data_IF_089098140577
#
_entry.id   IF_089098140577
#
_cell.length_a   1.000
_cell.length_b   1.000
_cell.length_c   1.000
_cell.angle_alpha   90.00
_cell.angle_beta   90.00
_cell.angle_gamma   90.00
#
_symmetry.space_group_name_H-M   'P 1'
#
loop_
_entity.id
_entity.type
_entity.pdbx_description
1 polymer ?
#
# COMPACT_ATOMS: atom_id res chain seq x y z
N UNK A 1 -13.91 -6.85 28.29
CA UNK A 1 -12.77 -6.13 28.39
C UNK A 1 -12.20 -7.04 27.29
N UNK A 2 -11.67 -6.56 25.66
CA UNK A 2 -11.17 -7.53 24.44
C UNK A 2 -10.02 -7.47 24.92
N UNK A 3 -9.48 -8.93 24.54
CA UNK A 3 -7.99 -8.82 24.34
C UNK A 3 -7.06 -7.63 23.52
N UNK A 4 -8.56 -7.63 21.99
CA UNK A 4 -7.50 -7.05 21.03
C UNK A 4 -8.96 -5.71 20.48
N UNK A 5 -8.85 -4.55 20.59
CA UNK A 5 -9.26 -3.91 19.88
C UNK A 5 -8.93 -3.21 18.38
N UNK A 6 -9.46 -3.81 17.37
CA UNK A 6 -9.03 -3.04 15.74
C UNK A 6 -9.77 -1.87 15.42
N UNK A 7 -8.86 -1.13 15.20
CA UNK A 7 -9.66 0.24 14.67
C UNK A 7 -9.22 0.41 13.03
N UNK A 8 -10.72 0.68 12.13
CA UNK A 8 -10.63 0.25 10.77
C UNK A 8 -10.66 -0.96 10.36
N UNK A 9 -11.66 -1.44 9.39
CA UNK A 9 -12.03 -2.45 8.48
C UNK A 9 -11.69 -2.81 7.38
N UNK A 10 -10.94 -1.95 7.29
CA UNK A 10 -9.92 -2.12 5.17
C UNK A 10 -8.96 -3.80 5.17
N UNK A 11 -8.31 -3.91 4.51
CA UNK A 11 -7.64 -4.94 4.42
C UNK A 11 -6.41 -5.13 5.35
N UNK A 12 -6.01 -4.11 6.20
CA UNK A 12 -5.19 -4.69 7.27
C UNK A 12 -6.01 -4.98 8.99
N UNK A 13 -7.07 -4.02 8.55
CA UNK A 13 -7.76 -4.72 10.25
C UNK A 13 -8.50 -5.77 9.60
N UNK A 14 -8.79 -6.08 8.48
CA UNK A 14 -9.90 -7.31 8.35
C UNK A 14 -9.01 -8.19 8.60
N UNK A 15 -7.82 -8.25 8.37
CA UNK A 15 -6.55 -9.35 8.00
C UNK A 15 -6.35 -9.63 9.51
N UNK A 16 -6.38 -8.52 10.38
CA UNK A 16 -5.84 -8.78 11.60
C UNK A 16 -7.61 -9.33 12.30
N UNK A 17 -8.03 -8.94 12.34
CA UNK A 17 -9.48 -9.37 13.26
C UNK A 17 -9.63 -11.18 12.65
N UNK A 18 -9.43 -11.49 11.10
CA UNK A 18 -9.30 -13.27 10.81
C UNK A 18 -8.28 -13.49 11.51
N UNK A 19 -6.96 -13.03 11.91
CA UNK A 19 -6.13 -13.83 12.50
C UNK A 19 -6.39 -13.60 14.26
N UNK A 20 -6.46 -12.92 14.57
CA UNK A 20 -7.00 -13.02 16.12
C UNK A 20 -8.47 -13.45 16.34
N UNK A 21 -9.64 -14.06 15.65
CA UNK A 21 -10.39 -14.67 15.81
C UNK A 21 -9.58 -16.11 15.63
N UNK A 22 -9.40 -16.29 14.42
CA UNK A 22 -8.54 -17.82 14.49
C UNK A 22 -7.67 -18.46 15.58
N UNK A 23 -6.66 -17.53 15.95
CA UNK A 23 -6.29 -17.48 17.56
C UNK A 23 -6.81 -17.67 18.81
N UNK A 24 -8.15 -17.40 18.58
CA UNK A 24 -9.46 -17.44 19.77
C UNK A 24 -9.19 -15.93 20.80
N UNK A 25 -8.60 -15.20 20.43
CA UNK A 25 -8.51 -13.61 21.10
C UNK A 25 -10.02 -13.42 21.01
N UNK A 26 -10.67 -12.53 22.06
CA UNK A 26 -11.78 -11.74 22.05
C UNK A 26 -11.05 -10.50 21.26
N UNK A 27 -12.22 -10.46 20.41
CA UNK A 27 -11.53 -9.40 19.24
C UNK A 27 -12.81 -8.49 19.14
N UNK A 28 -13.00 -7.32 18.85
CA UNK A 28 -13.95 -6.04 18.54
C UNK A 28 -12.84 -5.29 17.55
N UNK A 29 -13.56 -5.08 16.18
CA UNK A 29 -13.13 -4.30 15.06
C UNK A 29 -14.42 -3.15 14.86
N UNK A 30 -14.11 -2.19 14.99
CA UNK A 30 -14.61 -0.91 14.82
C UNK A 30 -14.37 -0.38 13.52
N UNK A 31 -15.14 0.16 12.66
CA UNK A 31 -14.82 0.86 11.24
C UNK A 31 -16.08 1.67 11.12
N UNK A 32 -15.26 2.57 10.99
CA UNK A 32 -16.22 4.56 10.45
C UNK A 32 -17.41 4.18 9.61
N UNK A 33 -16.90 3.67 8.21
CA UNK A 33 -18.48 3.61 7.19
C UNK A 33 -19.12 1.94 7.50
N UNK A 34 -20.04 2.31 6.65
CA UNK A 34 -20.88 1.03 6.81
C UNK A 34 -20.29 0.42 5.60
N UNK A 35 -20.55 -1.13 5.36
CA UNK A 35 -19.38 -2.02 3.72
C UNK A 35 -21.11 -2.30 3.43
N UNK A 36 -20.90 -2.91 2.26
CA UNK A 36 -19.44 -2.34 1.24
C UNK A 36 -19.63 -0.97 0.83
N UNK A 37 -17.89 -0.51 1.13
CA UNK A 37 -17.48 1.14 0.52
C UNK A 37 -16.81 1.37 -0.65
N UNK A 38 -16.90 2.55 -0.91
CA UNK A 38 -16.03 2.81 -1.87
C UNK A 38 -14.73 3.32 -1.41
N UNK A 39 -13.33 3.03 -1.81
CA UNK A 39 -12.11 3.41 -1.23
C UNK A 39 -11.22 3.83 -2.67
N UNK A 40 -10.59 5.18 -2.70
CA UNK A 40 -10.10 5.27 -4.21
C UNK A 40 -8.68 4.51 -4.26
N UNK A 41 -8.25 3.84 -4.95
CA UNK A 41 -7.23 2.96 -5.20
C UNK A 41 -7.30 2.67 -6.70
N UNK A 42 -6.21 2.36 -7.62
CA UNK A 42 -5.72 1.83 -8.71
C UNK A 42 -6.36 -0.05 -8.45
N UNK A 43 -6.68 -0.55 -7.23
CA UNK A 43 -7.08 -1.81 -7.13
C UNK A 43 -6.36 -3.16 -7.45
N UNK A 44 -4.80 -2.91 -7.82
CA UNK A 44 -4.17 -3.84 -8.31
C UNK A 44 -3.63 -4.79 -6.75
N UNK A 45 -3.69 -6.20 -7.01
CA UNK A 45 -3.35 -6.76 -5.85
C UNK A 45 -2.23 -7.61 -6.42
N UNK A 46 -1.35 -7.65 -5.80
CA UNK A 46 -0.02 -8.23 -6.31
C UNK A 46 0.05 -9.89 -6.11
N UNK A 47 0.78 -10.65 -6.56
CA UNK A 47 0.91 -11.88 -6.35
C UNK A 47 1.58 -12.12 -5.05
N UNK A 48 2.26 -11.12 -4.30
CA UNK A 48 2.80 -11.16 -2.83
C UNK A 48 1.49 -10.63 -2.26
N UNK A 49 0.64 -10.23 -2.42
CA UNK A 49 -0.96 -9.85 -1.74
C UNK A 49 -1.84 -10.94 -1.75
N UNK A 50 -1.36 -11.76 -3.31
CA UNK A 50 -2.18 -13.03 -2.83
C UNK A 50 -1.74 -14.01 -1.80
N UNK A 51 -0.40 -14.31 -2.02
CA UNK A 51 0.72 -15.07 -1.17
C UNK A 51 0.12 -14.73 0.30
N UNK A 52 -0.30 -13.80 0.78
CA UNK A 52 -0.44 -13.45 1.70
C UNK A 52 -1.70 -14.14 2.43
N UNK A 53 -2.56 -13.94 2.10
CA UNK A 53 -4.27 -14.66 2.27
C UNK A 53 -4.10 -15.59 2.36
N UNK A 54 -4.77 -16.56 3.64
CA UNK A 54 -4.84 -17.57 3.80
C UNK A 54 -6.39 -18.72 3.07
N UNK A 55 -6.38 -18.08 2.19
CA UNK A 55 -7.64 -18.66 1.65
C UNK A 55 -7.07 -18.61 0.00
N UNK A 56 -7.94 -19.01 -0.82
CA UNK A 56 -8.14 -18.42 -2.43
C UNK A 56 -9.02 -17.15 -2.40
N UNK A 57 -9.10 -16.32 -3.19
CA UNK A 57 -10.37 -15.03 -3.43
C UNK A 57 -11.10 -16.10 -4.70
N UNK A 58 -12.22 -15.71 -4.35
CA UNK A 58 -13.47 -16.34 -5.24
C UNK A 58 -13.44 -15.48 -6.58
N UNK A 59 -13.67 -16.10 -7.90
CA UNK A 59 -13.81 -15.52 -9.30
C UNK A 59 -14.83 -14.87 -9.20
N UNK A 60 -15.62 -14.26 -8.09
CA UNK A 60 -16.35 -13.59 -7.99
C UNK A 60 -15.86 -12.40 -7.65
N UNK A 61 -14.31 -11.88 -7.20
CA UNK A 61 -14.10 -10.89 -6.36
C UNK A 61 -12.94 -10.68 -7.28
N UNK A 62 -12.28 -11.67 -8.53
CA UNK A 62 -11.13 -11.08 -9.50
C UNK A 62 -12.10 -10.33 -11.24
N UNK A 63 -11.47 -9.42 -11.17
CA UNK A 63 -11.94 -8.88 -12.21
C UNK A 63 -11.42 -8.74 -13.37
N UNK A 64 -9.70 -8.93 -12.93
CA UNK A 64 -8.92 -9.19 -14.34
C UNK A 64 -8.07 -9.96 -13.52
N UNK A 65 -6.93 -11.15 -14.39
CA UNK A 65 -5.92 -11.20 -14.53
C UNK A 65 -4.76 -10.30 -15.23
N UNK A 66 -3.42 -9.94 -14.72
CA UNK A 66 -2.66 -9.29 -15.44
C UNK A 66 -1.23 -9.60 -15.53
N UNK A 67 -1.13 -10.09 -16.35
CA UNK A 67 0.13 -10.72 -16.84
C UNK A 67 0.99 -9.96 -17.49
N UNK A 68 1.11 -8.83 -17.84
CA UNK A 68 1.66 -8.02 -18.78
C UNK A 68 1.33 -6.48 -18.30
N UNK A 69 2.54 -5.44 -18.18
CA UNK A 69 2.97 -4.12 -18.02
C UNK A 69 3.21 -3.37 -19.55
N UNK A 70 2.44 -2.27 -19.50
CA UNK A 70 3.20 -1.34 -20.27
C UNK A 70 3.89 -0.05 -19.66
N UNK A 71 5.21 0.06 -19.91
CA UNK A 71 5.70 1.36 -18.98
C UNK A 71 6.07 2.33 -20.09
N UNK A 72 4.94 3.62 -19.58
CA UNK A 72 5.50 4.60 -20.92
C UNK A 72 6.22 5.72 -20.37
N UNK A 73 7.08 6.62 -21.02
CA UNK A 73 7.46 7.59 -20.87
C UNK A 73 7.72 8.53 -21.87
N UNK A 74 6.78 9.78 -21.78
CA UNK A 74 6.52 10.37 -23.31
C UNK A 74 5.68 9.61 -24.19
N UNK A 75 6.33 9.60 -25.35
CA UNK A 75 6.01 8.64 -26.88
C UNK A 75 6.33 7.48 -26.92
N UNK A 76 6.97 7.07 -25.82
CA UNK A 76 7.83 5.25 -25.48
C UNK A 76 7.12 4.56 -24.79
N UNK A 77 7.23 3.78 -25.25
CA UNK A 77 6.61 2.70 -24.15
C UNK A 77 7.72 1.09 -24.07
N UNK A 78 7.68 0.57 -23.21
CA UNK A 78 8.08 -1.03 -23.25
C UNK A 78 6.99 -1.76 -22.55
N UNK A 79 6.80 -3.00 -22.87
CA UNK A 79 6.09 -4.23 -22.72
C UNK A 79 6.84 -5.13 -21.69
N UNK A 80 6.47 -5.69 -20.58
CA UNK A 80 6.93 -7.08 -19.83
C UNK A 80 5.80 -7.48 -19.54
N UNK A 81 5.79 -9.11 -18.98
CA UNK A 81 5.33 -10.35 -18.82
C UNK A 81 5.89 -10.84 -18.04
N UNK A 82 4.85 -11.38 -17.09
CA UNK A 82 5.21 -12.48 -16.32
C UNK A 82 3.98 -13.71 -16.24
N UNK A 83 4.20 -14.54 -16.59
CA UNK A 83 3.41 -16.15 -16.96
C UNK A 83 2.74 -16.28 -15.84
N UNK A 84 3.29 -15.80 -14.66
CA UNK A 84 2.41 -16.13 -13.11
C UNK A 84 1.43 -15.07 -12.95
N UNK A 85 1.46 -13.89 -13.59
CA UNK A 85 0.62 -12.65 -13.58
C UNK A 85 1.07 -11.99 -12.70
N UNK A 86 1.70 -10.63 -12.78
CA UNK A 86 2.24 -9.51 -12.19
C UNK A 86 1.05 -9.02 -10.72
N UNK A 87 -0.52 -8.93 -11.06
CA UNK A 87 -0.90 -8.52 -10.26
C UNK A 87 -2.97 -9.53 -10.81
N UNK A 88 -3.76 -8.87 -9.92
CA UNK A 88 -5.22 -9.43 -10.25
C UNK A 88 -5.66 -7.64 -9.85
N UNK A 89 -6.50 -7.52 -10.40
CA UNK A 89 -7.64 -6.33 -10.29
C UNK A 89 -8.59 -6.72 -9.66
N UNK A 90 -9.09 -6.26 -8.72
CA UNK A 90 -10.19 -6.01 -7.64
C UNK A 90 -11.01 -4.83 -7.31
N UNK A 91 -12.15 -4.48 -7.75
CA UNK A 91 -12.82 -3.47 -6.78
C UNK A 91 -12.71 -3.80 -5.39
N UNK A 92 -12.14 -2.41 -4.73
CA UNK A 92 -11.81 -2.17 -3.41
C UNK A 92 -13.04 -2.54 -2.90
N UNK A 93 -14.35 -1.95 -3.51
CA UNK A 93 -15.47 -2.15 -2.94
C UNK A 93 -16.13 -3.70 -2.52
N UNK A 94 -16.08 -4.70 -3.56
CA UNK A 94 -15.76 -5.95 -3.12
C UNK A 94 -14.95 -6.64 -2.63
N UNK A 95 -13.79 -6.41 -2.50
CA UNK A 95 -12.55 -6.99 -1.99
C UNK A 95 -12.40 -6.49 -0.90
N UNK A 96 -12.69 -5.07 -0.01
CA UNK A 96 -12.82 -5.10 1.68
C UNK A 96 -13.68 -5.58 2.12
N UNK A 97 -14.75 -5.42 1.53
CA UNK A 97 -16.39 -6.47 2.19
C UNK A 97 -15.89 -7.73 2.45
N UNK A 98 -15.34 -8.57 1.20
CA UNK A 98 -15.15 -9.90 1.31
C UNK A 98 -13.83 -9.87 2.39
N UNK A 99 -12.92 -9.71 2.42
CA UNK A 99 -12.26 -9.74 3.85
C UNK A 99 -12.81 -9.47 4.72
N UNK A 100 -13.57 -8.37 5.45
CA UNK A 100 -14.31 -8.23 6.56
C UNK A 100 -15.24 -9.13 6.78
N UNK A 101 -16.08 -9.86 6.02
CA UNK A 101 -16.97 -10.72 5.59
C UNK A 101 -16.19 -11.85 6.27
N UNK A 102 -14.63 -12.57 5.67
CA UNK A 102 -13.78 -13.63 5.90
C UNK A 102 -13.36 -13.35 7.85
N UNK A 103 -13.02 -12.21 8.63
CA UNK A 103 -13.34 -11.93 9.61
C UNK A 103 -14.38 -12.13 10.58
N UNK A 104 -15.51 -11.61 10.30
CA UNK A 104 -16.74 -12.14 10.88
C UNK A 104 -17.30 -13.31 11.21
N UNK A 105 -16.41 -14.61 9.98
CA UNK A 105 -16.81 -15.76 10.17
C UNK A 105 -15.61 -16.35 11.25
N UNK A 106 -14.81 -15.89 11.90
CA UNK A 106 -14.31 -16.35 12.80
C UNK A 106 -14.38 -15.79 14.20
N UNK A 107 -16.01 -15.32 14.53
CA UNK A 107 -16.30 -15.17 15.77
C UNK A 107 -16.04 -13.90 16.18
N UNK A 108 -15.41 -12.75 15.94
CA UNK A 108 -14.83 -11.46 15.97
C UNK A 108 -16.37 -10.64 16.22
N UNK A 109 -16.24 -9.81 16.67
CA UNK A 109 -17.57 -8.84 17.00
C UNK A 109 -17.08 -7.33 15.95
N UNK A 110 -17.73 -7.05 15.17
CA UNK A 110 -17.41 -6.05 13.94
C UNK A 110 -18.67 -4.91 13.68
N UNK A 111 -18.05 -3.94 14.30
CA UNK A 111 -18.92 -2.70 14.63
C UNK A 111 -18.95 -1.97 13.05
N UNK A 112 -19.63 -1.32 12.12
CA UNK A 112 -19.26 -0.96 11.12
C UNK A 112 -20.43 0.80 11.32
N UNK A 113 -20.04 1.57 10.70
CA UNK A 113 -20.47 2.88 10.90
C UNK A 113 -20.19 3.30 12.53
N UNK A 114 -19.61 2.89 13.37
CA UNK A 114 -19.25 3.60 14.69
C UNK A 114 -17.14 4.01 14.28
N UNK A 115 -17.17 5.60 14.80
CA UNK A 115 -15.75 5.46 14.47
C UNK A 115 -15.49 5.89 15.82
N UNK A 116 -13.79 5.76 15.84
CA UNK A 116 -13.07 6.07 16.95
C UNK A 116 -12.56 7.19 17.09
N UNK A 117 -13.01 8.10 18.22
CA UNK A 117 -12.97 9.32 17.73
C UNK A 117 -11.48 9.50 18.81
N UNK A 118 -11.14 8.35 20.00
CA UNK A 118 -10.03 8.78 20.89
C UNK A 118 -9.40 7.88 21.60
N UNK A 119 -8.42 7.49 21.65
CA UNK A 119 -7.33 6.59 22.82
C UNK A 119 -6.83 7.36 23.82
N UNK A 120 -7.33 5.88 24.94
CA UNK A 120 -6.52 7.01 25.81
C UNK A 120 -5.95 5.25 26.96
N UNK A 121 -4.49 5.50 27.20
CA UNK A 121 -4.01 4.18 27.70
C UNK A 121 -4.08 4.55 29.44
N UNK A 122 -4.44 3.33 29.88
CA UNK A 122 -4.53 3.13 31.56
C UNK A 122 -3.43 2.44 31.98
N UNK A 123 -3.62 1.86 32.91
CA UNK A 123 -2.21 1.00 33.33
C UNK A 123 -2.05 -0.85 32.33
N UNK A 124 -3.34 -1.42 32.53
CA UNK A 124 -3.56 -2.24 32.72
C UNK A 124 -4.35 -2.90 30.65
N UNK A 125 -4.77 -1.29 30.72
CA UNK A 125 -5.86 -1.41 29.19
C UNK A 125 -5.92 -0.14 28.43
N UNK A 126 -6.36 0.08 27.36
CA UNK A 126 -6.52 1.27 26.66
C UNK A 126 -8.43 0.97 26.98
N UNK A 127 -9.02 2.64 26.98
CA UNK A 127 -9.95 2.91 26.97
C UNK A 127 -9.99 3.81 25.40
N UNK A 128 -10.71 3.20 24.81
CA UNK A 128 -11.48 3.38 23.34
C UNK A 128 -12.94 4.09 23.07
N UNK A 129 -12.70 5.51 23.07
CA UNK A 129 -14.02 6.11 22.77
C UNK A 129 -14.64 6.34 21.44
N UNK A 130 -15.67 6.24 21.17
CA UNK A 130 -16.14 6.04 20.09
C UNK A 130 -17.35 7.01 19.97
N UNK A 131 -18.11 7.32 18.93
CA UNK A 131 -19.42 8.22 19.03
C UNK A 131 -20.64 7.52 19.43
N UNK A 132 -20.52 6.11 19.52
CA UNK A 132 -21.52 5.51 20.40
C UNK A 132 -21.39 5.07 21.76
N UNK A 133 -20.10 4.62 22.21
CA UNK A 133 -19.87 3.93 23.18
C UNK A 133 -18.57 3.76 23.90
N UNK A 134 -18.18 3.64 24.87
CA UNK A 134 -16.40 3.20 25.34
C UNK A 134 -16.48 1.87 25.74
N UNK A 135 -15.06 1.53 25.04
CA UNK A 135 -14.82 0.00 25.15
C UNK A 135 -13.28 -0.09 25.57
N UNK A 136 -13.03 -0.79 26.57
CA UNK A 136 -11.95 -1.39 27.02
C UNK A 136 -11.07 -2.67 26.31
N UNK A 137 -10.41 -2.01 25.77
CA UNK A 137 -8.87 -3.30 25.26
C UNK A 137 -7.65 -3.51 26.15
N UNK A 138 -7.09 -4.46 25.56
CA UNK A 138 -5.99 -5.10 26.76
C UNK A 138 -4.85 -4.25 25.99
N UNK A 139 -5.41 -4.28 24.39
CA UNK A 139 -4.39 -3.80 22.97
C UNK A 139 -5.55 -3.58 21.86
N UNK A 140 -4.52 -2.35 21.50
CA UNK A 140 -5.64 -1.52 20.51
C UNK A 140 -4.52 -1.33 19.29
N UNK A 141 -5.07 -2.28 18.18
CA UNK A 141 -4.23 -1.97 16.27
C UNK A 141 -4.98 -1.13 15.83
N UNK A 142 -4.60 -0.01 15.06
CA UNK A 142 -4.68 1.31 14.23
C UNK A 142 -4.36 1.27 13.26
N UNK A 143 -5.55 0.44 12.29
CA UNK A 143 -5.58 0.29 10.70
C UNK A 143 -6.41 1.35 9.92
N UNK A 144 -6.65 2.59 10.71
CA UNK A 144 -6.82 3.33 10.16
C UNK A 144 -6.68 4.66 8.86
N UNK A 145 -5.73 3.49 8.00
CA UNK A 145 -5.28 3.90 6.82
C UNK A 145 -4.54 5.56 6.83
N UNK A 146 -4.55 6.05 5.95
CA UNK A 146 -3.22 7.21 5.98
C UNK A 146 -3.87 8.67 6.44
N UNK A 147 -5.20 8.66 6.29
CA UNK A 147 -5.83 9.77 6.72
C UNK A 147 -6.48 9.66 8.49
N UNK A 148 -6.06 8.76 8.82
CA UNK A 148 -6.74 8.96 10.24
C UNK A 148 -6.02 9.40 11.48
N UNK A 149 -6.09 9.90 12.47
CA UNK A 149 -5.33 10.69 13.25
C UNK A 149 -5.06 9.86 14.65
N UNK A 150 -5.55 8.71 14.60
CA UNK A 150 -5.46 7.68 15.69
C UNK A 150 -3.83 7.35 15.92
N UNK A 151 -3.15 7.39 14.96
CA UNK A 151 -1.76 6.92 14.61
C UNK A 151 -0.62 8.23 14.99
N UNK A 152 -1.13 9.24 15.70
CA UNK A 152 -0.57 10.30 16.25
C UNK A 152 -0.59 9.79 17.57
N UNK A 153 -0.70 8.81 18.31
CA UNK A 153 -0.68 8.59 19.35
C UNK A 153 0.70 7.65 19.94
N UNK A 154 1.27 6.98 18.79
CA UNK A 154 2.17 6.26 18.67
C UNK A 154 3.45 6.82 18.32
N UNK A 155 3.27 8.02 17.30
CA UNK A 155 4.03 8.40 16.68
C UNK A 155 4.07 9.67 16.20
N UNK A 156 4.87 10.44 16.13
CA UNK A 156 4.84 11.91 15.67
C UNK A 156 4.24 12.34 14.53
N UNK A 157 3.33 13.24 13.90
CA UNK A 157 2.87 13.72 12.52
C UNK A 157 4.10 13.62 11.46
N UNK A 158 3.65 12.92 10.04
CA UNK A 158 4.77 13.02 9.07
C UNK A 158 5.09 14.39 8.18
N UNK A 159 5.88 14.45 7.92
CA UNK A 159 6.32 15.96 7.02
C UNK A 159 5.59 15.76 5.71
N UNK A 160 4.95 16.60 5.16
CA UNK A 160 4.53 16.79 3.95
C UNK A 160 5.74 16.25 2.83
N UNK A 161 6.69 16.00 2.73
CA UNK A 161 7.92 15.55 2.27
C UNK A 161 7.92 13.79 1.92
N UNK A 162 7.27 13.38 3.15
CA UNK A 162 6.85 11.66 3.67
C UNK A 162 5.31 11.23 3.06
N UNK A 163 5.23 11.94 1.92
CA UNK A 163 3.59 11.60 1.28
C UNK A 163 3.45 12.05 -0.09
N UNK A 164 2.33 11.35 -0.49
CA UNK A 164 2.61 11.42 -2.24
C UNK A 164 0.58 11.81 -1.80
N UNK A 165 0.47 12.72 -2.93
CA UNK A 165 -1.16 12.68 -3.65
C UNK A 165 -1.15 11.77 -4.92
N UNK A 166 -2.41 11.14 -4.26
CA UNK A 166 -3.05 10.03 -5.54
C UNK A 166 -4.13 11.14 -5.55
N UNK A 167 -4.78 11.12 -6.85
CA UNK A 167 -5.94 11.23 -8.07
C UNK A 167 -6.42 10.49 -8.38
N UNK A 168 -7.70 9.97 -8.59
CA UNK A 168 -8.01 9.08 -9.48
C UNK A 168 -9.53 8.80 -10.00
N UNK A 169 -9.94 8.74 -10.89
CA UNK A 169 -11.09 8.22 -11.76
C UNK A 169 -11.62 7.14 -12.00
N UNK A 170 -12.89 6.55 -11.87
CA UNK A 170 -12.99 5.86 -12.34
C UNK A 170 -14.07 6.13 -13.56
N UNK A 171 -13.88 5.53 -14.71
CA UNK A 171 -14.38 6.11 -16.25
C UNK A 171 -14.91 4.56 -16.72
N UNK A 172 -16.18 4.99 -16.75
CA UNK A 172 -17.16 3.40 -17.06
C UNK A 172 -17.27 3.53 -18.76
N UNK A 173 -16.75 2.12 -18.87
CA UNK A 173 -17.53 1.71 -20.52
C UNK A 173 -17.64 0.74 -20.78
N UNK A 174 -17.13 0.30 -22.46
CA UNK A 174 -17.88 -1.27 -22.29
C UNK A 174 -17.07 -1.98 -22.53
N UNK A 175 -16.98 -3.33 -21.68
CA UNK A 175 -16.21 -4.51 -21.25
C UNK A 175 -15.66 -4.79 -22.16
N UNK A 176 -16.27 -5.80 -22.98
CA UNK A 176 -15.64 -5.85 -24.45
C UNK A 176 -14.55 -4.69 -25.48
N UNK A 177 -14.96 -3.52 -25.27
CA UNK A 177 -14.05 -2.09 -25.83
C UNK A 177 -12.88 -2.31 -24.72
N UNK A 178 -12.75 -2.71 -23.32
CA UNK A 178 -11.83 -2.31 -22.54
C UNK A 178 -10.82 -3.69 -22.64
N UNK A 179 -11.62 -4.57 -23.09
CA UNK A 179 -10.58 -5.74 -23.12
C UNK A 179 -9.62 -5.73 -24.29
N UNK A 180 -10.50 -5.69 -25.95
CA UNK A 180 -9.70 -5.16 -26.55
C UNK A 180 -8.67 -4.59 -26.41
N UNK A 181 -8.72 -3.37 -25.91
CA UNK A 181 -7.79 -2.11 -25.86
C UNK A 181 -6.80 -2.40 -24.63
N UNK A 182 -7.14 -3.44 -24.19
CA UNK A 182 -6.32 -3.71 -22.84
C UNK A 182 -6.01 -5.63 -22.38
N UNK A 183 -5.57 -6.07 -23.55
CA UNK A 183 -6.06 -7.96 -23.31
C UNK A 183 -4.62 -8.52 -22.43
N UNK A 184 -5.21 -7.96 -20.82
CA UNK A 184 -4.18 -8.59 -19.41
C UNK A 184 -2.93 -7.59 -19.82
N UNK A 185 -3.69 -6.22 -19.93
CA UNK A 185 -1.98 -5.46 -19.92
C UNK A 185 -2.60 -4.13 -18.49
N UNK A 186 -1.73 -3.79 -17.75
CA UNK A 186 -2.18 -2.63 -17.35
C UNK A 186 -0.95 -1.47 -18.03
N UNK A 187 -1.34 -0.14 -17.68
CA UNK A 187 -0.33 1.02 -18.20
C UNK A 187 0.49 1.86 -17.26
N UNK A 188 1.29 2.04 -17.01
CA UNK A 188 1.75 3.11 -15.94
C UNK A 188 2.71 4.03 -17.00
N UNK A 189 2.54 5.59 -16.82
CA UNK A 189 2.61 6.51 -17.51
C UNK A 189 3.55 7.35 -16.50
N UNK A 190 5.43 7.29 -16.43
CA UNK A 190 5.75 7.62 -16.13
C UNK A 190 5.97 9.42 -16.83
N UNK A 191 6.46 10.35 -15.83
CA UNK A 191 6.92 11.53 -16.52
C UNK A 191 5.49 12.78 -16.27
N UNK A 192 4.11 11.81 -15.92
CA UNK A 192 2.58 12.73 -16.12
C UNK A 192 2.51 13.30 -14.89
N UNK A 193 3.26 13.00 -13.56
CA UNK A 193 3.00 13.94 -12.06
C UNK A 193 4.75 13.84 -11.86
N UNK A 194 5.17 15.23 -11.24
CA UNK A 194 6.15 14.99 -10.72
C UNK A 194 6.42 14.54 -9.12
N UNK A 195 7.56 13.24 -9.61
CA UNK A 195 7.75 12.35 -8.28
C UNK A 195 6.86 11.55 -8.27
N UNK A 196 6.21 11.19 -9.39
CA UNK A 196 5.36 10.32 -9.93
C UNK A 196 5.13 9.36 -10.64
N UNK A 197 3.64 9.09 -11.07
CA UNK A 197 3.11 8.01 -12.40
C UNK A 197 1.58 8.61 -12.50
N UNK A 198 1.57 8.46 -13.85
CA UNK A 198 -0.39 7.87 -14.04
C UNK A 198 -0.27 6.37 -14.46
N UNK A 199 -1.30 5.63 -13.90
CA UNK A 199 -1.98 3.96 -14.58
C UNK A 199 -3.36 4.83 -15.20
N UNK A 200 -3.49 3.29 -16.17
CA UNK A 200 -5.01 3.15 -16.59
C UNK A 200 -4.89 1.55 -16.15
N UNK A 201 -5.62 1.28 -15.22
CA UNK A 201 -6.43 -0.30 -14.87
C UNK A 201 -7.37 -0.98 -15.52
N UNK A 202 -7.67 -1.95 -16.02
CA UNK A 202 -8.41 -2.07 -16.99
C UNK A 202 -9.49 -2.86 -16.02
N UNK A 203 -10.70 -2.39 -15.44
CA UNK A 203 -11.57 -3.27 -14.63
C UNK A 203 -12.63 -3.55 -15.28
N UNK A 204 -13.79 -4.52 -14.87
CA UNK A 204 -14.87 -4.84 -15.40
C UNK A 204 -15.92 -3.83 -15.63
N UNK A 205 -16.07 -3.38 -16.95
CA UNK A 205 -16.75 -2.26 -17.34
C UNK A 205 -16.17 -0.43 -17.02
N UNK A 206 -15.38 -0.38 -16.40
CA UNK A 206 -14.78 0.53 -16.12
C UNK A 206 -13.06 0.62 -16.60
N UNK A 207 -12.27 2.13 -16.44
CA UNK A 207 -11.05 2.21 -15.94
C UNK A 207 -10.29 2.60 -14.94
N UNK A 208 -9.94 2.20 -14.17
CA UNK A 208 -9.30 3.28 -12.97
C UNK A 208 -8.34 4.11 -13.20
N UNK A 209 -8.36 5.16 -13.71
CA UNK A 209 -7.01 6.00 -14.28
C UNK A 209 -7.16 6.77 -13.08
N UNK A 210 -5.91 7.16 -12.98
CA UNK A 210 -5.27 8.34 -11.90
C UNK A 210 -4.00 8.70 -12.23
N UNK A 211 -3.69 9.79 -11.24
CA UNK A 211 -1.96 10.24 -11.29
C UNK A 211 -1.75 9.90 -9.59
N UNK A 212 -0.19 9.75 -9.41
CA UNK A 212 0.19 9.80 -7.91
C UNK A 212 1.44 10.63 -8.85
N UNK A 213 1.56 11.78 -7.70
CA UNK A 213 3.27 12.87 -7.04
C UNK A 213 3.25 13.08 -5.66
N UNK A 214 4.72 13.64 -5.54
CA UNK A 214 5.10 14.19 -4.37
C UNK A 214 4.02 15.21 -4.35
N UNK A 215 3.29 15.05 -3.05
CA UNK A 215 2.32 16.27 -2.69
C UNK A 215 2.77 17.63 -2.45
N UNK A 216 4.43 17.54 -2.27
CA UNK A 216 4.50 19.08 -2.06
C UNK A 216 4.83 19.69 -3.77
N UNK A 217 4.64 19.04 -4.82
CA UNK A 217 5.49 19.26 -5.48
C UNK A 217 4.22 19.19 -7.11
N UNK A 218 3.04 18.51 -6.93
CA UNK A 218 2.06 18.17 -7.55
C UNK A 218 0.97 19.22 -7.32
N UNK A 219 1.56 20.59 -8.54
CA UNK A 219 0.75 21.56 -8.50
C UNK A 219 -0.57 21.61 -9.58
N UNK A 220 -1.58 21.92 -9.24
CA UNK A 220 -2.99 21.78 -9.95
C UNK A 220 -3.17 20.05 -10.40
N UNK A 221 -3.45 19.09 -9.44
CA UNK A 221 -3.11 18.21 -9.33
C UNK A 221 -4.54 17.43 -10.26
N UNK A 222 -5.76 18.35 -9.89
CA UNK A 222 -6.85 17.99 -11.08
C UNK A 222 -6.98 18.40 -12.48
N UNK A 223 -5.89 19.28 -12.83
CA UNK A 223 -5.64 20.00 -14.27
C UNK A 223 -4.57 18.57 -14.46
N UNK A 224 -3.80 18.28 -13.88
CA UNK A 224 -2.54 17.01 -14.52
C UNK A 224 -3.69 15.54 -14.75
N UNK A 225 -4.26 15.86 -13.80
CA UNK A 225 -5.58 14.26 -14.02
C UNK A 225 -6.20 14.40 -15.66
N UNK A 226 -6.89 15.34 -15.54
CA UNK A 226 -7.63 15.68 -16.82
C UNK A 226 -7.09 15.68 -17.99
N UNK A 227 -5.53 16.69 -18.01
CA UNK A 227 -4.60 16.61 -19.28
C UNK A 227 -4.12 15.37 -19.77
N UNK A 228 -4.09 14.47 -18.51
CA UNK A 228 -3.90 12.72 -18.44
C UNK A 228 -4.59 11.79 -19.62
N UNK A 229 -5.56 12.01 -18.74
CA UNK A 229 -6.58 11.16 -19.43
C UNK A 229 -7.65 12.33 -20.66
N UNK A 230 -7.15 13.25 -20.82
CA UNK A 230 -7.56 13.55 -22.68
C UNK A 230 -6.37 13.12 -23.14
N UNK A 231 -5.29 12.77 -22.95
CA UNK A 231 -3.93 12.49 -23.89
C UNK A 231 -4.26 10.87 -24.52
N UNK A 232 -5.14 10.21 -23.40
CA UNK A 232 -5.13 8.93 -23.00
C UNK A 232 -6.22 8.29 -23.79
N UNK A 233 -7.52 9.49 -24.18
CA UNK A 233 -8.86 8.99 -25.06
C UNK A 233 -9.45 8.64 -24.32
N UNK A 234 -9.46 9.16 -23.10
CA UNK A 234 -10.16 8.98 -21.55
C UNK A 234 -11.34 10.19 -21.50
N UNK A 235 -11.66 10.49 -22.48
CA UNK A 235 -12.51 12.53 -21.91
C UNK A 235 -13.89 12.24 -21.03
N UNK A 236 -14.24 13.09 -20.53
CA UNK A 236 -15.35 13.12 -19.94
C UNK A 236 -14.86 14.13 -18.42
N UNK A 237 -16.56 14.32 -18.03
CA UNK A 237 -16.46 14.54 -16.44
C UNK A 237 -16.52 13.59 -15.94
N UNK A 238 -15.75 13.40 -14.96
CA UNK A 238 -15.96 11.96 -14.03
C UNK A 238 -15.82 12.29 -12.39
N UNK A 239 -16.04 11.91 -11.43
CA UNK A 239 -15.88 12.11 -9.65
C UNK A 239 -14.62 11.70 -10.17
N UNK A 240 -13.74 13.08 -9.28
CA UNK A 240 -12.07 13.05 -8.91
C UNK A 240 -12.18 12.58 -7.35
N UNK A 241 -11.61 11.41 -6.76
CA UNK A 241 -11.26 11.05 -5.54
C UNK A 241 -9.72 11.30 -5.28
N UNK A 242 -9.27 11.82 -4.23
CA UNK A 242 -8.07 11.81 -3.62
C UNK A 242 -7.56 11.23 -2.75
N UNK A 243 -6.44 10.83 -2.45
CA UNK A 243 -6.11 9.71 -1.15
C UNK A 243 -4.35 10.12 -1.05
N UNK A 244 -4.27 10.53 0.29
CA UNK A 244 -2.69 10.21 0.44
C UNK A 244 -1.89 9.12 0.87
N UNK A 245 -0.44 8.93 0.08
CA UNK A 245 0.12 7.63 0.10
C UNK A 245 0.94 8.16 1.03
N UNK A 246 1.84 6.81 2.09
CA UNK A 246 2.48 7.43 2.90
C UNK A 246 3.93 7.17 1.92
N UNK A 247 5.06 7.77 2.17
CA UNK A 247 6.47 7.50 1.42
C UNK A 247 7.32 6.60 2.31
N UNK A 248 6.39 5.19 1.61
CA UNK A 248 7.96 4.12 2.33
C UNK A 248 8.42 4.31 3.89
N UNK A 249 8.41 3.53 4.73
CA UNK A 249 9.20 4.14 6.11
C UNK A 249 9.08 2.85 6.72
N UNK A 250 9.99 2.50 7.09
CA UNK A 250 10.56 1.18 8.53
C UNK A 250 11.10 1.79 9.36
N UNK A 251 11.53 3.10 8.92
CA UNK A 251 12.17 3.71 10.70
C UNK A 251 11.17 4.32 11.00
N UNK A 252 9.77 4.38 10.81
CA UNK A 252 8.21 5.14 11.66
C UNK A 252 8.20 4.18 13.28
N UNK A 253 8.39 4.90 14.12
CA UNK A 253 7.50 4.10 15.32
C UNK A 253 6.22 3.82 14.90
N UNK A 254 6.17 2.42 15.37
CA UNK A 254 4.78 1.77 14.91
C UNK A 254 4.39 0.64 16.37
N UNK A 255 4.52 1.29 17.22
CA UNK A 255 4.46 0.32 18.75
C UNK A 255 4.86 1.68 19.99
N UNK A 256 3.88 1.76 20.36
CA UNK A 256 3.54 2.45 21.55
C UNK A 256 3.31 1.82 23.07
N UNK A 257 3.49 0.68 24.00
CA UNK A 257 2.98 0.50 24.98
C UNK A 257 2.41 -0.57 24.55
N UNK A 258 0.60 -0.71 24.50
CA UNK A 258 -0.69 -1.15 24.30
C UNK A 258 -1.22 -1.09 22.67
N UNK A 259 -0.66 0.00 21.81
CA UNK A 259 -0.87 0.89 20.87
C UNK A 259 0.13 -0.21 19.65
N UNK A 260 -0.70 -0.50 18.84
CA UNK A 260 0.12 -0.77 17.30
C UNK A 260 -0.42 -0.31 16.04
N UNK A 261 0.13 0.01 15.48
CA UNK A 261 0.18 0.62 13.88
C UNK A 261 0.25 -0.46 12.78
N UNK A 262 -1.05 -0.98 11.66
CA UNK A 262 -0.57 -1.06 10.49
C UNK A 262 -1.05 -0.61 9.36
N UNK A 263 -0.60 -1.52 8.40
CA UNK A 263 -0.80 -0.94 6.62
C UNK A 263 -0.53 0.71 6.92
N UNK A 264 -1.35 1.36 5.90
CA UNK A 264 -0.77 2.90 5.69
C UNK A 264 -0.81 3.86 6.92
N UNK A 265 -1.45 3.60 8.25
CA UNK A 265 -1.06 3.76 9.26
C UNK A 265 0.35 4.01 10.34
N UNK A 266 1.06 2.41 9.52
CA UNK A 266 2.44 2.62 9.93
C UNK A 266 3.41 3.35 8.86
N UNK A 267 2.57 3.35 7.66
CA UNK A 267 3.28 4.17 6.36
C UNK A 267 3.88 2.82 5.69
N UNK A 268 3.41 1.58 5.58
CA UNK A 268 3.90 0.41 5.16
C UNK A 268 3.63 0.49 3.40
N UNK A 269 3.96 1.14 2.99
CA UNK A 269 3.86 1.38 1.40
C UNK A 269 4.74 1.67 0.51
N UNK A 270 4.76 0.57 -0.77
CA UNK A 270 6.27 0.50 -1.64
C UNK A 270 6.24 2.29 -2.12
N UNK A 271 7.55 2.71 -2.10
CA UNK A 271 8.03 4.12 -2.44
C UNK A 271 7.74 3.85 -4.10
N UNK A 272 8.22 3.00 -4.58
CA UNK A 272 8.25 3.37 -6.13
C UNK A 272 7.11 3.15 -6.50
N UNK A 273 6.08 1.62 -6.48
CA UNK A 273 4.92 1.49 -6.91
C UNK A 273 4.05 2.12 -6.17
N UNK A 274 3.99 2.32 -5.11
CA UNK A 274 2.97 2.91 -4.50
C UNK A 274 1.75 2.09 -3.66
N UNK A 275 2.25 0.61 -3.86
CA UNK A 275 1.55 -0.80 -3.40
C UNK A 275 1.07 -0.78 -1.94
N UNK A 276 0.19 -0.80 -1.40
CA UNK A 276 0.15 -0.58 0.52
C UNK A 276 -0.74 -2.09 0.46
N UNK A 277 -1.59 -2.88 -0.23
CA UNK A 277 -2.43 -3.67 0.27
C UNK A 277 -1.79 -4.57 0.79
N UNK A 278 -1.11 -5.40 0.10
CA UNK A 278 -0.18 -6.60 0.62
C UNK A 278 0.87 -6.23 1.79
N UNK A 279 1.24 -5.35 2.05
CA UNK A 279 1.57 -4.77 3.64
C UNK A 279 0.88 -4.88 4.43
N UNK A 280 -0.59 -4.05 4.21
CA UNK A 280 -1.18 -3.86 4.98
C UNK A 280 -1.81 -4.84 5.52
N UNK A 281 -2.23 -6.37 4.36
CA UNK A 281 -2.57 -7.71 5.07
C UNK A 281 -1.96 -8.00 5.70
N UNK A 282 -0.31 -8.10 5.40
CA UNK A 282 0.50 -8.93 6.56
C UNK A 282 0.80 -8.24 7.70
N UNK A 283 0.97 -7.04 7.50
CA UNK A 283 1.64 -6.27 9.06
C UNK A 283 -0.01 -6.04 10.08
N UNK A 284 -0.99 -6.10 9.33
CA UNK A 284 -2.18 -6.99 10.40
C UNK A 284 -2.74 -8.12 10.91
N UNK A 285 -2.01 -9.37 9.91
CA UNK A 285 -1.25 -10.53 10.34
C UNK A 285 -0.61 -10.63 11.42
N UNK A 286 0.48 -10.08 11.32
CA UNK A 286 1.78 -10.02 12.48
C UNK A 286 1.69 -9.33 13.67
N UNK A 287 0.83 -7.98 13.18
CA UNK A 287 0.02 -7.50 14.82
C UNK A 287 -1.15 -8.19 15.91
N UNK A 288 -1.21 -8.96 15.10
CA UNK A 288 -2.76 -10.02 16.00
C UNK A 288 -2.04 -11.50 16.15
N UNK A 289 -0.87 -11.97 14.91
CA UNK A 289 0.25 -13.29 15.64
C UNK A 289 0.86 -12.53 17.52
N UNK A 290 1.11 -11.40 17.25
CA UNK A 290 2.48 -10.95 18.20
C UNK A 290 1.13 -10.59 19.34
N UNK A 291 -0.03 -9.95 19.21
CA UNK A 291 -0.78 -10.06 20.41
C UNK A 291 -1.15 -11.34 20.87
N UNK A 292 -1.18 -12.27 20.31
CA UNK A 292 -1.99 -13.80 20.52
C UNK A 292 -1.26 -14.21 21.36
N UNK A 293 0.19 -14.17 20.43
CA UNK A 293 1.57 -14.80 21.50
C UNK A 293 1.24 -14.70 22.94
N UNK A 294 1.42 -12.97 23.21
CA UNK A 294 1.70 -12.82 24.23
C UNK A 294 0.28 -13.05 25.14
N UNK A 295 -0.81 -13.02 24.57
CA UNK A 295 -1.59 -13.42 25.60
C UNK A 295 -1.81 -14.66 26.35
N UNK A 296 -1.90 -15.43 24.94
CA UNK A 296 -2.00 -16.87 24.91
C UNK A 296 -0.79 -17.33 26.42
N UNK A 297 0.55 -17.30 26.08
CA UNK A 297 1.33 -17.31 26.88
C UNK A 297 1.42 -16.58 27.99
N UNK A 298 1.27 -15.72 28.27
CA UNK A 298 1.16 -14.74 29.39
C UNK A 298 2.63 -13.84 29.56
N UNK A 299 3.13 -13.68 28.03
CA UNK A 299 4.58 -12.95 28.14
C UNK A 299 4.64 -11.64 28.64
N UNK A 300 5.57 -11.33 28.77
CA UNK A 300 5.77 -9.71 28.84
C UNK A 300 5.42 -8.58 27.96
N UNK A 301 4.92 -7.83 28.07
CA UNK A 301 4.56 -6.55 27.63
C UNK A 301 5.45 -6.16 26.48
N UNK A 302 6.87 -6.03 27.04
CA UNK A 302 8.36 -5.95 25.78
C UNK A 302 8.09 -6.95 24.56
N UNK A 303 7.25 -8.60 24.74
CA UNK A 303 7.37 -9.19 23.73
C UNK A 303 6.29 -8.76 22.27
N UNK A 304 5.98 -7.76 22.76
CA UNK A 304 4.96 -6.75 21.78
C UNK A 304 6.29 -6.07 20.27
N UNK A 305 7.56 -6.30 20.93
CA UNK A 305 8.51 -5.79 20.31
C UNK A 305 8.89 -6.90 18.84
N UNK A 306 8.07 -8.40 19.45
CA UNK A 306 8.24 -9.23 18.16
C UNK A 306 7.58 -8.39 16.69
N UNK A 307 6.40 -8.20 17.22
CA UNK A 307 5.50 -7.22 15.83
C UNK A 307 6.91 -6.23 14.78
N UNK A 308 7.20 -5.56 15.68
CA UNK A 308 8.20 -4.76 15.07
C UNK A 308 9.50 -5.73 13.89
N UNK A 309 9.89 -6.24 14.86
CA UNK A 309 11.07 -7.48 13.99
C UNK A 309 10.47 -8.46 12.73
N UNK A 310 9.13 -8.58 13.46
CA UNK A 310 8.23 -9.55 12.02
C UNK A 310 8.37 -8.17 11.10
N UNK A 311 7.43 -7.24 10.72
CA UNK A 311 7.76 -6.42 10.20
C UNK A 311 8.71 -5.74 9.38
N UNK A 312 9.99 -5.63 9.65
CA UNK A 312 11.12 -5.59 9.80
C UNK A 312 11.70 -6.95 8.65
N UNK A 313 11.66 -8.13 9.09
CA UNK A 313 12.34 -9.13 9.03
C UNK A 313 11.63 -9.20 7.60
N UNK A 314 9.78 -9.66 7.26
CA UNK A 314 9.18 -9.94 6.11
C UNK A 314 9.04 -8.81 5.01
N UNK A 315 9.59 -7.83 5.26
CA UNK A 315 9.26 -6.62 4.56
C UNK A 315 9.98 -5.31 4.48
N UNK A 316 10.41 -5.22 5.99
CA UNK A 316 11.31 -3.97 5.89
C UNK A 316 12.60 -3.35 5.00
N UNK A 317 13.17 -4.58 4.54
CA UNK A 317 14.61 -3.91 3.44
C UNK A 317 14.19 -3.98 1.95
N UNK A 318 12.59 -4.97 1.81
CA UNK A 318 12.18 -4.11 0.22
C UNK A 318 11.83 -2.87 0.51
N UNK A 319 10.40 -2.35 1.71
CA UNK A 319 10.45 -1.03 1.13
C UNK A 319 11.60 -0.04 1.80
N UNK A 320 12.62 -0.30 2.00
CA UNK A 320 13.55 0.59 2.08
C UNK A 320 14.08 0.58 1.13
N UNK A 321 14.60 -0.41 0.50
CA UNK A 321 15.30 -0.54 -1.15
C UNK A 321 14.44 0.12 -2.32
N UNK A 322 13.23 0.20 -1.89
CA UNK A 322 11.94 0.53 -3.01
C UNK A 322 12.19 2.16 -3.17
N UNK A 323 12.32 2.61 -1.88
CA UNK A 323 12.38 4.11 -1.18
C UNK A 323 13.72 4.62 -2.37
N UNK A 324 15.23 3.74 -1.88
CA UNK A 324 16.41 4.09 -2.60
C UNK A 324 15.73 3.60 -3.89
N UNK A 325 15.51 3.32 -4.69
CA UNK A 325 14.96 3.18 -6.10
C UNK A 325 14.09 4.00 -6.62
N UNK A 326 12.99 4.41 -5.83
CA UNK A 326 12.38 5.71 -6.56
C UNK A 326 13.36 6.88 -6.09
N UNK A 327 13.89 7.50 -5.31
CA UNK A 327 15.22 8.46 -5.53
C UNK A 327 15.87 8.52 -6.35
N UNK A 328 16.67 7.58 -6.74
CA UNK A 328 17.25 7.28 -8.21
C UNK A 328 16.13 7.66 -9.34
N UNK A 329 15.95 7.06 -9.41
CA UNK A 329 14.64 7.46 -10.44
C UNK A 329 14.27 9.11 -10.98
N UNK A 330 13.29 9.48 -9.39
CA UNK A 330 12.71 10.88 -9.84
C UNK A 330 14.40 11.85 -9.24
N UNK A 331 15.63 11.30 -9.09
CA UNK A 331 16.68 12.86 -9.64
C UNK A 331 17.13 13.17 -10.72
N UNK A 332 16.57 12.22 -11.53
CA UNK A 332 17.02 12.45 -12.81
C UNK A 332 15.81 12.03 -13.47
N UNK A 333 14.66 12.11 -14.00
CA UNK A 333 13.65 11.19 -14.17
C UNK A 333 13.77 11.06 -15.96
N UNK A 334 14.03 12.03 -16.16
CA UNK A 334 14.31 12.42 -18.07
C UNK A 334 15.32 11.13 -18.01
N UNK A 335 16.78 11.31 -17.79
CA UNK A 335 17.23 9.87 -17.85
C UNK A 335 17.13 8.74 -17.49
N UNK A 336 15.94 8.53 -16.37
CA UNK A 336 16.14 7.29 -15.54
C UNK A 336 15.10 6.91 -16.60
N UNK A 337 14.42 7.35 -16.64
CA UNK A 337 12.66 7.05 -17.28
C UNK A 337 13.09 6.47 -19.10
N UNK A 338 13.45 7.58 -19.80
CA UNK A 338 13.88 7.37 -20.62
C UNK A 338 15.14 5.86 -21.33
N UNK A 339 15.64 6.15 -20.50
CA UNK A 339 16.58 4.89 -20.62
C UNK A 339 15.91 3.49 -20.35
N UNK A 340 14.81 3.17 -19.21
CA UNK A 340 14.09 2.16 -18.86
C UNK A 340 13.23 1.91 -20.38
N UNK A 341 12.57 2.86 -20.75
CA UNK A 341 11.88 2.46 -21.96
C UNK A 341 12.37 2.33 -23.09
N UNK A 342 13.42 2.46 -23.12
CA UNK A 342 14.35 1.81 -24.44
C UNK A 342 15.25 0.83 -24.32
N UNK A 343 15.47 0.46 -23.31
CA UNK A 343 16.06 -0.91 -22.94
C UNK A 343 15.33 -2.04 -22.13
N UNK A 344 14.34 -2.98 -22.50
CA UNK A 344 13.82 -3.87 -22.27
C UNK A 344 14.44 -4.82 -21.24
N UNK A 345 15.62 -5.08 -21.33
CA UNK A 345 16.37 -5.95 -20.08
C UNK A 345 15.93 -4.86 -18.56
N UNK A 346 15.98 -3.71 -18.44
CA UNK A 346 15.91 -3.09 -17.06
C UNK A 346 13.99 -3.28 -16.33
N UNK A 347 13.14 -3.43 -17.53
CA UNK A 347 11.86 -3.89 -17.11
C UNK A 347 11.64 -5.64 -16.69
N UNK A 348 12.44 -6.08 -17.80
CA UNK A 348 12.27 -7.84 -17.51
C UNK A 348 13.71 -8.03 -16.46
N UNK A 349 14.19 -7.36 -15.52
CA UNK A 349 14.79 -7.64 -14.92
C UNK A 349 13.93 -6.99 -13.27
N UNK A 350 13.80 -5.60 -13.55
CA UNK A 350 12.29 -5.71 -12.53
C UNK A 350 11.58 -6.26 -12.36
N UNK A 351 10.54 -7.07 -13.38
CA UNK A 351 9.96 -8.06 -13.19
C UNK A 351 10.24 -9.13 -12.94
N UNK A 352 11.22 -9.76 -12.65
CA UNK A 352 12.06 -11.12 -12.39
C UNK A 352 12.55 -10.78 -10.73
N UNK A 353 13.46 -9.38 -11.03
CA UNK A 353 13.64 -9.69 -9.16
C UNK A 353 13.06 -9.18 -8.49
N UNK A 354 12.17 -8.09 -8.92
CA UNK A 354 11.26 -7.23 -7.54
C UNK A 354 10.08 -7.95 -7.80
N UNK A 355 9.35 -7.93 -8.73
CA UNK A 355 7.85 -8.19 -8.50
C UNK A 355 8.06 -9.64 -8.38
N UNK A 356 9.34 -10.70 -8.84
CA UNK A 356 8.54 -12.30 -8.74
C UNK A 356 9.43 -12.90 -7.27
N UNK A 357 11.00 -12.12 -7.38
CA UNK A 357 12.01 -12.99 -6.35
C UNK A 357 11.96 -12.02 -5.58
N UNK A 358 10.90 -10.62 -5.18
CA UNK A 358 11.42 -9.95 -3.96
C UNK A 358 12.41 -9.13 -3.47
N UNK A 359 13.54 -8.70 -4.41
CA UNK A 359 14.78 -8.27 -3.83
C UNK A 359 14.91 -7.19 -4.74
N UNK A 360 14.21 -6.16 -4.48
CA UNK A 360 15.10 -4.66 -4.69
C UNK A 360 16.11 -4.25 -4.85
N UNK A 361 16.73 -4.95 -3.61
CA UNK A 361 18.44 -4.53 -3.14
C UNK A 361 19.37 -4.88 -4.31
N UNK A 362 18.87 -6.46 -4.85
CA UNK A 362 19.94 -7.22 -5.78
C UNK A 362 19.74 -6.39 -7.13
N UNK A 363 18.62 -5.74 -7.90
CA UNK A 363 18.08 -5.26 -8.75
C UNK A 363 18.72 -3.55 -8.79
N UNK A 364 18.45 -2.94 -7.77
CA UNK A 364 19.19 -1.35 -7.46
C UNK A 364 20.24 -1.69 -7.56
N UNK A 365 21.11 -2.54 -6.93
CA UNK A 365 22.84 -2.98 -7.47
C UNK A 365 23.46 -2.90 -8.97
N UNK A 366 22.31 -4.04 -9.89
CA UNK A 366 22.25 -4.31 -11.25
C UNK A 366 21.91 -2.89 -12.17
N UNK A 367 21.20 -2.52 -11.45
CA UNK A 367 20.84 -1.14 -12.11
C UNK A 367 22.10 0.17 -12.21
N UNK A 368 22.93 0.03 -10.71
CA UNK A 368 23.57 1.14 -10.68
C UNK A 368 24.97 0.46 -11.35
N UNK A 369 25.40 -0.68 -11.44
CA UNK A 369 26.18 -1.55 -12.25
C UNK A 369 26.50 -1.57 -13.65
N UNK A 370 25.47 -1.33 -14.23
CA UNK A 370 24.86 -1.83 -15.80
C UNK A 370 25.03 -0.16 -16.45
N UNK A 371 24.17 0.80 -15.85
CA UNK A 371 23.73 2.02 -16.32
C UNK A 371 23.96 2.95 -15.67
N UNK A 372 24.50 3.16 -14.60
CA UNK A 372 25.11 4.32 -13.93
C UNK A 372 26.18 4.82 -13.77
N UNK A 373 27.09 4.25 -14.43
CA UNK A 373 28.37 4.48 -14.28
C UNK A 373 28.87 5.00 -15.51
N UNK A 374 28.01 5.25 -16.44
CA UNK A 374 28.72 6.46 -17.62
C UNK A 374 28.81 7.60 -17.23
N UNK A 375 28.43 8.40 -15.87
CA UNK A 375 28.44 9.54 -15.66
C UNK A 375 29.74 9.39 -14.29
N UNK A 376 30.91 10.16 -13.88
CA UNK A 376 31.83 10.22 -13.41
C UNK A 376 31.61 9.83 -11.54
N UNK A 377 32.16 8.47 -11.17
CA UNK A 377 31.77 7.66 -9.79
C UNK A 377 32.03 8.69 -8.76
N UNK A 378 32.63 9.99 -8.95
CA UNK A 378 32.80 10.70 -7.70
C UNK A 378 31.53 11.60 -7.54
N UNK A 379 30.43 11.93 -8.20
CA UNK A 379 29.14 12.16 -7.92
C UNK A 379 28.61 11.38 -7.15
N UNK A 380 28.48 10.33 -6.96
CA UNK A 380 27.74 9.03 -6.80
C UNK A 380 28.54 8.32 -4.99
N UNK A 381 29.41 8.72 -4.96
CA UNK A 381 30.24 8.43 -3.64
C UNK A 381 30.05 8.97 -2.52
N UNK A 382 29.62 10.88 -3.17
CA UNK A 382 28.51 11.56 -2.30
C UNK A 382 27.14 11.22 -1.56
N UNK A 383 26.63 10.57 -2.73
CA UNK A 383 25.41 10.25 -2.11
C UNK A 383 25.19 9.40 -0.76
N UNK A 384 26.20 8.40 -1.06
CA UNK A 384 26.39 7.23 -0.24
C UNK A 384 26.64 7.24 1.50
N UNK A 385 27.50 8.20 1.23
CA UNK A 385 28.19 8.91 2.75
C UNK A 385 27.78 10.32 3.73
N UNK A 386 26.64 10.99 2.52
CA UNK A 386 26.05 11.74 3.74
C UNK A 386 24.46 10.96 4.45
N UNK A 387 24.32 10.02 4.64
CA UNK A 387 23.34 9.01 5.29
C UNK A 387 23.90 8.51 6.43
N UNK A 388 25.38 8.72 6.87
CA UNK A 388 25.53 7.79 8.07
C UNK A 388 26.46 9.23 9.50
N UNK A 389 26.05 10.63 9.26
CA UNK A 389 26.66 11.05 10.53
C UNK A 389 25.41 11.99 10.26
N UNK A 390 24.40 12.23 11.40
CA UNK A 390 24.41 13.30 12.78
C UNK A 390 23.32 12.71 13.05
N UNK A 391 23.00 12.34 14.24
CA UNK A 391 22.42 11.91 15.89
C UNK A 391 20.65 11.43 15.52
#
# INVERSE_FOLDING_TARGET
MYDLIIVGGGPSGASAGRTAGKRGLLTLLIEKENFPRYKPCGGALSSYGLSCLDFKLPESVIERNIPKVRAYFRDRFVEGMNEDNLAILVSRKVFDNFLLEKARKTGIEVHTGEEVLDLTEKEDCVEVRTTDNTYLGRFVLISEGSGGTLKYKVRPRDKKTEHRLGLVSEIPDDDEVIRNRFPGTIDIHFGVAQGGYGWIFPHAGYYSAGIVGTAQHLEHPKKVLMDFLKENGLSGEFPVHSHIIPKGGTKRKILNSRLLLSGDAAGFVDAFTGEGISYAIRSGQLAAESVADLVMYSLKLSSLKAYESGCRQEFGNYLASSLKLEKIMYRFPETSFKLAVNNREILDKYLDEVVTNRNYKDYVRWLLLNFCLAEPVSRIKSLTLEGNDKD
#
